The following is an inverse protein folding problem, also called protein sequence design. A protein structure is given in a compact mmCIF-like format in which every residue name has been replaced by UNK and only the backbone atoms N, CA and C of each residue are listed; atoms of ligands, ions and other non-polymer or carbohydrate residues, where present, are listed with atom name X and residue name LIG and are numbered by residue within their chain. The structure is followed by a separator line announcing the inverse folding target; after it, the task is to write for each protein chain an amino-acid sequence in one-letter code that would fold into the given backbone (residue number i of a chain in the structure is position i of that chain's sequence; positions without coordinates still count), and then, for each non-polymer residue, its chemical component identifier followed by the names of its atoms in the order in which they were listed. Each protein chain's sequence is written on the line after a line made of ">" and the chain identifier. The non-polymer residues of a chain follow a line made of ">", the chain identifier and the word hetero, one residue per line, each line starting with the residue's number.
data_IF_326120539961
#
_entry.id   IF_326120539961
#
_cell.length_a   1.000
_cell.length_b   1.000
_cell.length_c   1.000
_cell.angle_alpha   90.00
_cell.angle_beta   90.00
_cell.angle_gamma   90.00
#
_symmetry.space_group_name_H-M   'P 1'
#
loop_
_entity.id
_entity.type
_entity.pdbx_description
1 polymer ?
#
# COMPACT_ATOMS: atom_id res chain seq x y z
N UNK A 1 7.25 -20.50 8.81
CA UNK A 1 6.24 -18.93 8.80
C UNK A 1 6.77 -18.15 7.38
N UNK A 2 8.00 -18.34 6.80
CA UNK A 2 8.48 -17.83 5.70
C UNK A 2 7.25 -18.03 4.49
N UNK A 3 6.60 -19.74 4.41
CA UNK A 3 5.55 -20.06 3.13
C UNK A 3 4.05 -19.27 3.47
N UNK A 4 3.97 -19.01 4.93
CA UNK A 4 2.82 -18.18 4.86
C UNK A 4 2.65 -16.50 4.67
N UNK A 5 3.69 -16.29 4.60
CA UNK A 5 4.26 -15.06 4.26
C UNK A 5 3.92 -14.26 3.08
N UNK A 6 4.40 -15.70 1.75
CA UNK A 6 4.52 -15.65 0.57
C UNK A 6 2.72 -15.93 0.21
N UNK A 7 2.06 -16.79 0.79
CA UNK A 7 0.64 -17.03 0.47
C UNK A 7 -0.07 -15.80 0.59
N UNK A 8 -0.08 -15.25 2.01
CA UNK A 8 -0.40 -14.16 2.13
C UNK A 8 0.05 -12.72 0.78
N UNK A 9 1.12 -12.90 0.86
CA UNK A 9 1.76 -11.76 -0.88
C UNK A 9 1.45 -12.49 -1.89
N UNK A 10 0.83 -13.44 -2.33
CA UNK A 10 0.31 -13.83 -3.05
C UNK A 10 -1.33 -13.16 -3.36
N UNK A 11 -2.17 -13.47 -1.97
CA UNK A 11 -3.14 -12.93 -1.91
C UNK A 11 -3.66 -11.87 -2.41
N UNK A 12 -2.66 -10.43 -0.98
CA UNK A 12 -2.68 -9.23 -1.49
C UNK A 12 -2.66 -8.61 -3.14
N UNK A 13 -1.72 -9.50 -4.00
CA UNK A 13 -1.36 -9.48 -5.43
C UNK A 13 -2.63 -9.51 -6.12
N UNK A 14 -3.30 -10.38 -5.81
CA UNK A 14 -4.29 -11.30 -6.40
C UNK A 14 -5.67 -10.12 -6.57
N UNK A 15 -5.46 -9.29 -4.94
CA UNK A 15 -6.94 -8.69 -4.76
C UNK A 15 -6.12 -7.21 -4.74
N UNK A 16 -5.42 -6.88 -5.46
CA UNK A 16 -4.72 -5.74 -5.84
C UNK A 16 -5.28 -5.33 -7.61
N UNK A 17 -4.88 -6.23 -8.12
CA UNK A 17 -5.61 -6.64 -9.72
C UNK A 17 -6.77 -6.81 -9.84
N UNK A 18 -7.77 -7.56 -8.63
CA UNK A 18 -9.17 -7.16 -8.69
C UNK A 18 -9.51 -5.88 -8.38
N UNK A 19 -9.12 -5.21 -8.11
CA UNK A 19 -9.36 -3.87 -6.96
C UNK A 19 -9.13 -2.67 -8.17
N UNK A 20 -8.38 -2.57 -8.95
CA UNK A 20 -7.65 -1.73 -9.99
C UNK A 20 -8.39 -0.87 -10.01
N UNK A 21 -9.78 -0.70 -10.56
CA UNK A 21 -11.19 0.22 -10.84
C UNK A 21 -11.19 1.24 -9.57
N UNK A 22 -11.26 0.99 -8.71
CA UNK A 22 -11.36 1.93 -7.22
C UNK A 22 -10.02 1.70 -6.49
N UNK A 23 -9.34 3.36 -7.01
CA UNK A 23 -7.93 4.06 -6.25
C UNK A 23 -7.87 3.56 -4.92
N UNK A 24 -9.42 4.19 -4.10
CA UNK A 24 -8.95 3.96 -2.71
C UNK A 24 -8.98 2.35 -1.85
N UNK A 25 -9.66 1.30 -2.96
CA UNK A 25 -9.51 0.36 -2.62
C UNK A 25 -8.16 -0.21 -2.60
N UNK A 26 -7.25 0.19 -3.61
CA UNK A 26 -6.07 0.16 -3.83
C UNK A 26 -5.07 0.58 -2.94
N UNK A 27 -5.45 1.76 -2.32
CA UNK A 27 -4.81 2.43 -1.44
C UNK A 27 -4.60 1.33 -0.02
N UNK A 28 -5.99 1.07 0.42
CA UNK A 28 -6.01 0.05 1.42
C UNK A 28 -5.27 -1.30 0.91
N UNK A 29 -5.37 -2.21 0.14
CA UNK A 29 -4.75 -3.39 -0.22
C UNK A 29 -3.36 -2.84 -0.30
N UNK A 30 -2.36 -1.96 -0.29
CA UNK A 30 -1.28 -1.57 -0.34
C UNK A 30 -0.34 -1.10 1.06
N UNK A 31 -1.31 -0.79 2.22
CA UNK A 31 -1.38 -0.77 3.51
C UNK A 31 -1.14 -2.35 3.96
N UNK A 32 -2.06 -2.77 3.83
CA UNK A 32 -1.93 -4.31 3.80
C UNK A 32 -0.92 -5.14 3.25
N UNK A 33 -0.45 -4.49 2.56
CA UNK A 33 0.71 -5.23 1.86
C UNK A 33 1.96 -4.68 3.00
N UNK A 34 2.00 -3.64 3.25
CA UNK A 34 3.50 -2.70 3.93
C UNK A 34 3.19 -3.53 5.41
N UNK A 35 1.97 -3.52 6.06
CA UNK A 35 1.70 -3.80 7.51
C UNK A 35 2.20 -5.47 7.38
N UNK A 36 2.09 -6.42 6.42
CA UNK A 36 2.92 -7.54 6.10
C UNK A 36 4.32 -7.40 6.16
N UNK A 37 4.99 -6.54 5.07
CA UNK A 37 6.37 -6.47 5.05
C UNK A 37 6.92 -6.02 6.19
N UNK A 38 6.25 -4.93 7.01
CA UNK A 38 6.76 -4.52 8.14
C UNK A 38 6.91 -5.67 9.57
N UNK A 39 6.36 -6.79 9.55
CA UNK A 39 5.97 -7.91 10.16
C UNK A 39 6.96 -8.75 9.76
N UNK A 40 7.16 -9.18 8.77
CA UNK A 40 8.25 -10.31 7.99
C UNK A 40 9.56 -9.29 8.43
N UNK A 41 9.77 -8.30 8.44
CA UNK A 41 11.09 -7.63 8.47
C UNK A 41 11.30 -8.02 10.12
N UNK A 42 10.20 -7.61 10.96
CA UNK A 42 10.40 -7.74 12.79
C UNK A 42 10.82 -9.07 12.93
N UNK A 43 10.18 -10.03 12.34
CA UNK A 43 10.33 -11.75 12.57
C UNK A 43 11.69 -12.11 11.96
N UNK A 44 12.00 -11.29 11.21
CA UNK A 44 13.01 -11.94 10.44
C UNK A 44 14.73 -11.00 11.04
N UNK A 45 14.33 -10.09 12.23
CA UNK A 45 15.57 -9.03 12.63
C UNK A 45 16.50 -10.20 13.90
N UNK A 46 16.07 -11.34 13.87
CA UNK A 46 16.85 -12.37 14.95
C UNK A 46 18.29 -11.82 15.44
N UNK A 47 19.00 -11.25 14.75
CA UNK A 47 20.36 -10.25 14.63
C UNK A 47 20.62 -8.75 15.05
N UNK A 48 19.69 -8.62 15.30
CA UNK A 48 19.31 -6.81 16.19
C UNK A 48 19.97 -5.66 14.92
N UNK A 49 19.90 -6.05 13.53
CA UNK A 49 20.04 -4.69 12.76
C UNK A 49 18.58 -4.53 12.64
N UNK A 50 17.98 -3.64 13.20
CA UNK A 50 16.46 -3.09 13.34
C UNK A 50 16.37 -2.27 11.82
N UNK A 51 17.76 -1.40 11.40
CA UNK A 51 17.57 -0.24 10.72
C UNK A 51 16.48 -0.87 9.04
N UNK A 52 16.43 -2.19 9.21
CA UNK A 52 15.80 -2.17 7.83
C UNK A 52 13.89 -2.42 7.85
N UNK A 53 13.63 -2.26 8.72
CA UNK A 53 12.24 -2.21 9.81
C UNK A 53 12.32 -0.78 9.64
N UNK A 54 12.82 0.06 10.05
CA UNK A 54 12.90 2.05 10.34
C UNK A 54 12.65 2.11 8.60
N UNK A 55 13.69 1.67 7.91
CA UNK A 55 14.01 2.02 6.48
C UNK A 55 12.34 1.85 5.76
N UNK A 56 11.87 0.53 6.13
CA UNK A 56 10.48 0.10 5.72
C UNK A 56 9.41 1.01 6.08
N UNK A 57 9.53 0.98 7.38
CA UNK A 57 8.46 2.39 7.88
C UNK A 57 8.26 3.30 7.25
N UNK A 58 10.11 4.01 6.80
CA UNK A 58 9.73 5.38 6.28
C UNK A 58 9.41 5.50 4.87
N UNK A 59 9.49 4.19 4.00
CA UNK A 59 9.08 4.05 2.62
C UNK A 59 7.64 3.93 2.99
N UNK A 60 7.43 3.35 3.47
CA UNK A 60 5.66 3.16 3.87
C UNK A 60 5.05 4.29 4.47
N UNK A 61 5.23 5.05 4.51
CA UNK A 61 4.92 6.07 5.18
C UNK A 61 4.52 7.32 3.86
N UNK A 62 5.89 7.22 2.96
CA UNK A 62 5.94 7.92 1.91
C UNK A 62 5.19 7.84 0.82
N UNK A 63 4.73 6.27 0.79
CA UNK A 63 3.91 5.52 0.08
C UNK A 63 2.53 5.94 0.19
N UNK A 64 1.87 6.34 0.86
CA UNK A 64 0.97 6.76 1.64
C UNK A 64 0.51 8.06 1.34
N UNK A 65 1.14 8.72 1.71
CA UNK A 65 1.18 10.58 1.35
C UNK A 65 1.34 10.33 -0.26
N UNK A 66 2.08 9.84 -1.20
CA UNK A 66 2.09 9.87 -2.39
C UNK A 66 0.69 9.37 -2.96
N UNK A 67 0.00 8.36 -2.61
CA UNK A 67 -0.92 7.53 -2.96
C UNK A 67 -2.36 8.43 -2.42
N UNK A 68 -2.22 8.63 -1.35
CA UNK A 68 -3.75 10.33 -1.12
C UNK A 68 -3.45 11.28 -1.59
N UNK A 69 -1.86 12.35 -1.96
CA UNK A 69 -1.88 13.17 -3.23
C UNK A 69 -2.74 12.54 -4.11
N UNK A 70 -2.26 11.66 -5.05
CA UNK A 70 -2.33 11.48 -6.14
C UNK A 70 -4.19 11.38 -5.83
N UNK A 71 -4.68 10.67 -5.04
CA UNK A 71 -6.24 9.89 -4.82
C UNK A 71 -7.06 11.87 -4.67
N UNK A 72 -6.48 13.00 -4.20
CA UNK A 72 -7.23 14.17 -3.94
C UNK A 72 -7.57 15.21 -5.22
N UNK A 73 -5.97 14.92 -6.17
CA UNK A 73 -6.25 15.34 -7.50
C UNK A 73 -7.05 14.66 -8.48
N UNK A 74 -6.97 12.86 -8.20
CA UNK A 74 -8.05 12.35 -9.29
C UNK A 74 -9.37 12.80 -9.28
N UNK A 75 -9.78 13.20 -7.75
CA UNK A 75 -10.98 13.52 -7.47
C UNK A 75 -11.08 14.88 -8.17
N UNK A 76 -10.47 15.90 -7.40
CA UNK A 76 -10.46 17.28 -8.12
C UNK A 76 -10.77 17.55 -9.86
N UNK A 77 -10.30 16.69 -10.77
CA UNK A 77 -10.27 16.26 -12.05
C UNK A 77 -11.65 15.38 -12.44
N UNK A 78 -11.97 14.93 -11.32
CA UNK A 78 -13.32 14.02 -11.71
C UNK A 78 -14.35 14.99 -11.63
N UNK A 79 -14.27 16.00 -10.25
CA UNK A 79 -15.32 16.84 -10.05
C UNK A 79 -15.61 18.31 -11.05
N UNK A 80 -14.17 18.70 -11.77
CA UNK A 80 -13.94 19.48 -12.50
C UNK A 80 -15.01 19.06 -13.71
N UNK A 81 -14.68 18.13 -14.22
CA UNK A 81 -15.41 17.04 -15.52
C UNK A 81 -16.30 17.53 -15.44
N UNK A 82 -17.57 17.00 -14.34
CA UNK A 82 -19.03 17.17 -14.05
C UNK A 82 -19.42 18.09 -14.20
N UNK A 83 -18.81 19.36 -13.95
CA UNK A 83 -18.94 20.72 -13.63
C UNK A 83 -18.72 21.60 -14.50
N UNK A 84 -17.97 21.37 -15.82
CA UNK A 84 -17.93 21.67 -17.28
C UNK A 84 -19.20 20.87 -17.82
N UNK A 85 -20.01 19.87 -17.41
CA UNK A 85 -21.03 18.86 -18.12
C UNK A 85 -22.65 19.63 -18.57
N UNK A 86 -22.44 21.02 -17.29
CA UNK A 86 -23.73 21.22 -17.27
C UNK A 86 -23.82 22.90 -18.39
#
# INVERSE_FOLDING_TARGET
>A
MSFLFFLLFCTILISFFLSLSRFLNCLIILENFNVLLLLFSLLSSFSGNHMIFIVLMVVSTVEVIIGLVVLTRVWECTNSLDALSF
#
